data_IF_107125432341
#
_entry.id   IF_107125432341
#
_cell.length_a   1.000
_cell.length_b   1.000
_cell.length_c   1.000
_cell.angle_alpha   90.00
_cell.angle_beta   90.00
_cell.angle_gamma   90.00
#
_symmetry.space_group_name_H-M   'P 1'
#
loop_
_entity.id
_entity.type
_entity.pdbx_description
1 polymer ?
#
# COMPACT_ATOMS: atom_id res chain seq x y z
N UNK A 1 -3.30 14.27 -15.86
CA UNK A 1 -5.01 14.22 -15.94
C UNK A 1 -5.54 12.74 -15.66
N UNK A 2 -5.42 11.67 -15.93
CA UNK A 2 -6.05 10.49 -15.52
C UNK A 2 -5.71 10.18 -14.11
N UNK A 3 -4.54 10.38 -13.80
CA UNK A 3 -3.86 10.09 -12.41
C UNK A 3 -4.78 11.04 -11.44
N UNK A 4 -5.02 12.72 -11.62
CA UNK A 4 -5.12 13.29 -11.01
C UNK A 4 -6.81 13.12 -10.38
N UNK A 5 -7.21 12.21 -11.02
CA UNK A 5 -8.80 11.56 -10.93
C UNK A 5 -8.68 10.36 -10.24
N UNK A 6 -8.07 9.81 -10.47
CA UNK A 6 -8.02 8.45 -10.27
C UNK A 6 -7.39 7.95 -9.04
N UNK A 7 -6.65 8.73 -8.69
CA UNK A 7 -5.57 8.60 -7.29
C UNK A 7 -6.58 9.05 -5.81
N UNK A 8 -7.60 10.14 -5.65
CA UNK A 8 -8.63 10.68 -4.90
C UNK A 8 -9.65 9.84 -4.83
N UNK A 9 -9.86 9.31 -6.08
CA UNK A 9 -11.32 8.18 -6.09
C UNK A 9 -10.19 6.38 -5.37
N UNK A 10 -9.12 6.32 -5.44
CA UNK A 10 -8.55 4.92 -4.89
C UNK A 10 -8.71 5.51 -3.90
N UNK A 11 -8.58 6.79 -2.99
CA UNK A 11 -8.22 6.86 -1.46
C UNK A 11 -9.52 6.70 -1.52
N UNK A 12 -10.51 7.92 -1.64
CA UNK A 12 -11.97 7.59 -0.77
C UNK A 12 -12.07 6.45 -0.75
N UNK A 13 -12.23 5.25 -2.20
CA UNK A 13 -13.01 4.02 -2.07
C UNK A 13 -11.77 3.07 -0.88
N UNK A 14 -10.52 2.99 -0.93
CA UNK A 14 -9.95 2.72 0.07
C UNK A 14 -10.03 2.81 1.52
N UNK A 15 -10.96 3.96 2.07
CA UNK A 15 -10.93 4.85 3.47
C UNK A 15 -12.45 4.08 3.64
N UNK A 16 -13.25 4.43 2.38
CA UNK A 16 -14.40 3.46 2.60
C UNK A 16 -14.67 1.89 3.03
N UNK A 17 -13.81 1.16 2.36
CA UNK A 17 -13.40 -0.32 2.47
C UNK A 17 -12.44 -0.51 4.50
N UNK A 18 -12.05 0.54 4.39
CA UNK A 18 -11.35 0.43 5.85
C UNK A 18 -11.71 0.33 7.06
N UNK A 19 -12.76 1.18 6.66
CA UNK A 19 -14.48 1.85 7.38
C UNK A 19 -15.10 0.94 7.45
N UNK A 20 -15.48 0.67 6.47
CA UNK A 20 -16.44 -1.16 6.27
C UNK A 20 -16.05 -2.09 7.12
N UNK A 21 -14.22 -2.22 6.88
CA UNK A 21 -13.86 -3.38 7.60
C UNK A 21 -13.96 -3.27 9.18
N UNK A 22 -13.75 -2.08 9.95
CA UNK A 22 -13.99 -1.98 11.13
C UNK A 22 -15.37 -2.36 11.90
N UNK A 23 -16.49 -2.71 11.31
CA UNK A 23 -17.62 -2.89 11.69
C UNK A 23 -17.87 -4.24 11.58
N UNK A 24 -16.57 -5.25 10.80
CA UNK A 24 -17.35 -6.47 10.89
C UNK A 24 -16.70 -7.23 12.22
N UNK A 25 -17.82 -8.31 12.55
CA UNK A 25 -17.33 -8.83 13.74
C UNK A 25 -15.92 -9.54 13.95
N UNK A 26 -15.28 -9.32 15.02
CA UNK A 26 -13.94 -9.96 15.37
C UNK A 26 -12.40 -9.09 14.61
N UNK A 27 -13.30 -7.60 14.28
CA UNK A 27 -12.21 -6.96 13.28
C UNK A 27 -11.35 -6.32 14.72
N UNK A 28 -11.53 -5.82 16.29
CA UNK A 28 -10.71 -5.46 17.56
C UNK A 28 -10.15 -6.66 17.26
N UNK A 29 -10.14 -8.22 17.35
CA UNK A 29 -8.62 -8.97 17.56
C UNK A 29 -7.90 -8.33 16.74
N UNK A 30 -8.58 -8.41 14.88
CA UNK A 30 -7.36 -7.74 14.88
C UNK A 30 -6.42 -7.07 14.68
N UNK A 31 -7.02 -5.47 15.27
CA UNK A 31 -6.91 -4.45 15.65
C UNK A 31 -5.90 -4.60 16.60
N UNK A 32 -6.45 -5.42 17.75
CA UNK A 32 -5.05 -5.36 18.78
C UNK A 32 -4.10 -6.60 18.31
N UNK A 33 -3.99 -7.33 17.82
CA UNK A 33 -2.73 -7.95 16.78
C UNK A 33 -1.99 -6.65 16.27
N UNK A 34 -2.10 -5.85 15.46
CA UNK A 34 -1.73 -4.67 14.96
C UNK A 34 -0.82 -3.59 16.20
N UNK A 35 -2.08 -3.55 17.03
CA UNK A 35 -1.26 -2.09 18.25
C UNK A 35 -0.86 -2.74 19.80
N UNK A 36 -0.97 -3.89 19.62
CA UNK A 36 -0.34 -4.61 20.87
C UNK A 36 1.10 -4.56 20.36
N UNK A 37 1.96 -4.00 20.94
CA UNK A 37 3.37 -3.91 21.21
C UNK A 37 4.03 -5.53 21.64
N UNK A 38 4.85 -5.86 20.90
CA UNK A 38 5.85 -7.27 21.16
C UNK A 38 7.74 -6.74 21.59
N UNK A 39 7.61 -6.40 22.77
CA UNK A 39 8.47 -5.20 22.93
C UNK A 39 10.53 -6.29 22.98
N UNK A 40 9.82 -8.13 22.91
CA UNK A 40 10.70 -8.92 22.98
C UNK A 40 11.16 -8.94 21.19
N UNK A 41 10.54 -8.84 20.72
CA UNK A 41 11.33 -8.78 19.07
C UNK A 41 12.20 -7.62 18.70
N UNK A 42 12.09 -6.63 19.75
CA UNK A 42 13.14 -5.34 18.99
C UNK A 42 14.43 -6.01 19.30
N UNK A 43 14.71 -6.93 20.15
CA UNK A 43 16.05 -7.78 19.86
C UNK A 43 16.50 -8.63 18.80
N UNK A 44 15.47 -8.72 18.02
CA UNK A 44 15.35 -9.65 17.19
C UNK A 44 16.08 -8.92 15.71
N UNK A 45 17.46 -8.94 15.17
CA UNK A 45 17.87 -7.64 13.97
C UNK A 45 17.05 -8.30 12.81
N UNK A 46 16.13 -9.97 12.28
CA UNK A 46 15.42 -9.61 11.44
C UNK A 46 14.28 -8.97 11.13
N UNK A 47 13.71 -8.00 12.39
CA UNK A 47 12.73 -7.26 12.30
C UNK A 47 13.20 -6.55 12.05
N UNK A 48 14.45 -5.22 12.43
CA UNK A 48 14.66 -4.21 11.74
C UNK A 48 14.94 -4.30 9.76
N UNK A 49 15.97 -5.63 9.94
CA UNK A 49 15.54 -5.82 8.62
C UNK A 49 14.65 -5.78 7.21
N UNK A 50 13.62 -6.61 8.17
CA UNK A 50 12.09 -6.51 7.27
C UNK A 50 11.42 -4.83 7.37
N UNK A 51 11.66 -4.22 8.64
CA UNK A 51 11.13 -3.00 8.58
C UNK A 51 11.91 -1.91 7.48
N UNK A 52 13.53 -2.24 7.76
CA UNK A 52 13.71 -1.30 6.85
C UNK A 52 13.76 -1.29 5.43
N UNK A 53 13.86 -2.66 4.93
CA UNK A 53 13.25 -3.18 3.85
C UNK A 53 11.65 -2.68 2.94
N UNK A 54 10.71 -3.02 3.50
CA UNK A 54 9.65 -2.63 3.43
C UNK A 54 9.78 -0.71 3.64
N UNK A 55 10.50 -0.12 4.21
CA UNK A 55 10.54 1.63 4.13
C UNK A 55 11.25 1.69 2.69
N UNK A 56 12.39 0.90 2.08
CA UNK A 56 13.20 1.44 0.72
C UNK A 56 12.16 0.74 -0.14
N UNK A 57 11.53 -0.31 0.05
CA UNK A 57 10.14 -0.57 -1.08
C UNK A 57 9.35 -0.16 -1.44
N UNK A 58 8.32 0.78 -0.04
CA UNK A 58 7.77 1.55 -0.17
C UNK A 58 8.11 3.13 -0.46
N UNK A 59 8.89 3.82 -0.48
CA UNK A 59 9.53 4.95 -1.01
C UNK A 59 10.24 5.05 -2.10
N UNK A 60 10.12 3.91 -3.01
CA UNK A 60 10.90 3.22 -3.79
C UNK A 60 12.14 3.78 -3.65
N UNK A 61 12.90 3.94 -2.66
CA UNK A 61 14.62 3.89 -2.59
C UNK A 61 15.50 3.12 -3.63
N UNK A 62 16.57 3.59 -4.04
CA UNK A 62 17.25 2.58 -5.09
C UNK A 62 16.65 2.35 -6.05
N UNK A 63 15.53 2.60 -6.12
CA UNK A 63 14.74 1.92 -7.74
C UNK A 63 15.43 3.17 -8.88
N UNK A 64 15.76 3.99 -8.41
CA UNK A 64 15.87 5.31 -9.69
C UNK A 64 14.48 6.36 -10.01
N UNK A 65 13.53 5.75 -9.32
CA UNK A 65 12.34 6.11 -9.51
C UNK A 65 12.41 7.51 -9.39
N UNK A 66 12.64 8.32 -8.03
CA UNK A 66 12.47 9.53 -7.39
C UNK A 66 13.59 10.52 -8.10
N UNK A 67 14.90 9.92 -8.52
CA UNK A 67 15.95 10.51 -9.18
C UNK A 67 15.21 11.01 -10.75
N UNK A 68 14.38 10.24 -11.43
CA UNK A 68 14.04 10.35 -12.34
C UNK A 68 13.15 11.43 -12.39
N UNK A 69 11.91 10.99 -11.49
CA UNK A 69 11.22 12.13 -11.20
C UNK A 69 11.65 13.54 -11.14
N UNK A 70 12.59 13.45 -9.88
CA UNK A 70 13.38 14.73 -9.66
C UNK A 70 14.22 15.30 -11.30
N UNK A 71 14.33 14.68 -11.91
CA UNK A 71 15.18 15.14 -13.24
C UNK A 71 13.97 16.02 -13.60
N UNK A 72 12.79 15.96 -13.86
CA UNK A 72 11.72 16.59 -14.69
C UNK A 72 11.54 17.66 -14.04
N UNK A 73 11.57 17.93 -12.63
CA UNK A 73 11.71 19.21 -11.97
C UNK A 73 12.50 20.93 -12.29
N UNK A 74 11.87 21.77 -12.28
CA UNK A 74 12.33 23.11 -12.72
C UNK A 74 13.45 23.44 -11.18
N UNK A 75 14.42 24.09 -11.65
CA UNK A 75 15.61 23.77 -10.81
C UNK A 75 15.53 24.99 -9.27
N UNK A 76 14.54 25.55 -9.35
CA UNK A 76 13.98 26.26 -8.36
C UNK A 76 12.84 25.53 -7.36
N UNK A 77 12.85 24.36 -7.67
CA UNK A 77 11.71 23.53 -7.16
C UNK A 77 11.86 23.00 -5.61
N UNK A 78 10.87 23.41 -4.47
CA UNK A 78 11.33 23.09 -3.80
C UNK A 78 10.94 20.91 -2.77
N UNK A 79 12.27 20.41 -3.01
CA UNK A 79 12.55 19.36 -3.20
C UNK A 79 12.36 18.75 -1.35
N UNK A 80 12.91 19.21 -0.46
CA UNK A 80 12.70 19.04 0.48
C UNK A 80 11.42 18.61 1.48
N UNK A 81 10.32 19.88 1.09
CA UNK A 81 9.09 20.34 1.34
C UNK A 81 8.33 19.05 0.58
N UNK A 82 8.50 18.76 -0.68
CA UNK A 82 8.35 17.51 -1.02
C UNK A 82 7.96 16.92 -0.76
N UNK A 83 9.86 16.18 -0.23
CA UNK A 83 9.99 15.07 -0.19
C UNK A 83 9.38 14.44 1.37
N UNK A 84 9.64 15.56 2.34
CA UNK A 84 8.43 15.98 3.28
C UNK A 84 7.06 15.25 3.59
N UNK A 85 6.22 15.60 2.71
CA UNK A 85 5.16 15.40 2.27
C UNK A 85 4.90 13.94 1.61
N UNK A 86 5.68 13.92 0.73
CA UNK A 86 5.57 12.44 0.10
C UNK A 86 6.00 11.01 1.21
N UNK A 87 6.99 11.65 2.12
CA UNK A 87 6.86 10.38 3.34
C UNK A 87 6.26 10.16 4.18
N UNK A 88 5.65 11.78 4.98
CA UNK A 88 4.42 11.74 5.49
C UNK A 88 3.06 11.34 4.75
N UNK A 89 2.93 11.37 4.09
CA UNK A 89 1.41 11.18 3.39
C UNK A 89 1.77 9.44 2.97
N UNK A 90 2.78 8.90 2.50
CA UNK A 90 2.94 7.25 1.77
C UNK A 90 2.68 6.54 3.48
N UNK A 91 3.66 7.23 4.70
CA UNK A 91 3.09 6.50 6.13
C UNK A 91 1.67 6.57 7.15
N UNK A 92 1.28 7.59 6.49
CA UNK A 92 0.06 7.88 6.78
C UNK A 92 -0.81 6.42 5.70
N UNK A 93 -0.85 6.55 4.92
CA UNK A 93 -1.61 5.83 3.85
C UNK A 93 -1.35 4.18 4.19
N UNK A 94 -0.01 3.45 4.47
CA UNK A 94 0.53 2.66 5.23
C UNK A 94 -0.46 2.15 6.84
N UNK A 95 -0.10 2.80 7.42
CA UNK A 95 -0.82 2.75 8.68
C UNK A 95 -2.24 2.79 8.61
N UNK A 96 -2.82 3.27 7.50
CA UNK A 96 -4.43 3.34 7.39
C UNK A 96 -4.71 2.00 6.86
N UNK A 97 -3.76 1.46 5.83
CA UNK A 97 -3.95 0.24 5.17
C UNK A 97 -3.81 -0.69 6.31
N UNK A 98 -2.90 -0.95 6.90
CA UNK A 98 -2.53 -1.86 7.97
C UNK A 98 -3.71 -2.06 8.93
N UNK A 99 -4.49 -0.51 9.53
CA UNK A 99 -5.65 -0.57 10.33
C UNK A 99 -6.34 -1.77 9.02
N UNK A 100 -7.22 -1.34 7.81
CA UNK A 100 -8.17 -2.14 7.09
C UNK A 100 -7.82 -3.66 7.13
N UNK A 101 -6.06 -3.66 6.87
CA UNK A 101 -6.11 -5.50 6.71
C UNK A 101 -6.43 -5.88 8.03
N UNK A 102 -5.81 -5.40 8.85
CA UNK A 102 -5.85 -5.88 10.25
C UNK A 102 -6.83 -6.34 10.82
N UNK A 103 -7.90 -5.35 10.41
CA UNK A 103 -9.48 -5.75 10.89
C UNK A 103 -9.97 -6.66 10.19
N UNK A 104 -9.64 -7.02 8.98
CA UNK A 104 -10.47 -7.77 8.23
C UNK A 104 -9.42 -9.30 8.29
N UNK A 105 -8.01 -9.40 9.02
CA UNK A 105 -7.77 -10.50 9.49
C UNK A 105 -8.81 -11.25 10.39
N UNK A 106 -8.82 -10.10 11.74
CA UNK A 106 -9.70 -10.51 12.88
C UNK A 106 -10.78 -10.86 12.37
N UNK A 107 -11.74 -10.62 11.47
CA UNK A 107 -13.04 -11.12 10.86
C UNK A 107 -12.62 -12.54 10.38
N UNK A 108 -11.38 -12.79 9.25
CA UNK A 108 -11.08 -14.03 8.87
C UNK A 108 -11.04 -15.37 10.33
N UNK A 109 -10.18 -14.63 10.73
CA UNK A 109 -9.30 -15.84 11.97
C UNK A 109 -11.32 -15.76 13.09
N UNK A 110 -11.77 -15.13 13.97
CA UNK A 110 -12.29 -15.24 14.24
C UNK A 110 -13.90 -15.83 13.49
N UNK A 111 -14.31 -15.77 12.56
CA UNK A 111 -14.78 -16.83 11.45
C UNK A 111 -14.15 -18.26 11.30
N UNK A 112 -12.95 -18.61 11.37
CA UNK A 112 -12.42 -19.72 11.44
C UNK A 112 -12.19 -20.07 12.93
N UNK A 113 -12.33 -19.62 13.49
CA UNK A 113 -11.86 -19.87 14.81
C UNK A 113 -10.66 -20.43 15.06
N UNK A 114 -9.87 -19.58 14.14
CA UNK A 114 -7.61 -19.59 14.66
C UNK A 114 -7.22 -18.12 15.07
N UNK A 115 -5.86 -18.26 15.29
CA UNK A 115 -5.56 -17.18 15.98
C UNK A 115 -4.96 -16.26 14.51
N UNK A 116 -5.18 -15.00 14.78
CA UNK A 116 -4.61 -14.53 13.44
C UNK A 116 -3.36 -13.93 13.32
N UNK A 117 -2.58 -14.53 13.68
CA UNK A 117 -1.36 -15.02 13.57
C UNK A 117 -1.22 -15.85 12.56
N UNK A 118 -2.37 -16.94 12.43
CA UNK A 118 -2.44 -17.97 11.64
C UNK A 118 -2.36 -17.81 10.09
N UNK A 119 -3.78 -16.88 10.41
CA UNK A 119 -3.89 -15.61 8.66
C UNK A 119 -3.00 -15.21 8.50
N UNK A 120 -2.56 -13.98 9.32
CA UNK A 120 -1.28 -13.28 8.85
C UNK A 120 0.00 -14.06 7.77
N UNK A 121 -0.15 -15.39 8.06
CA UNK A 121 1.22 -16.31 7.78
C UNK A 121 1.25 -16.35 6.28
N UNK A 122 0.05 -16.02 5.55
CA UNK A 122 -0.34 -15.95 3.99
C UNK A 122 0.05 -15.25 2.93
N UNK A 123 0.96 -13.98 3.78
CA UNK A 123 2.16 -12.77 2.68
C UNK A 123 1.05 -12.39 1.93
N UNK A 124 1.82 -12.29 0.39
CA UNK A 124 1.04 -11.61 -0.72
C UNK A 124 -0.58 -12.46 -1.21
N UNK A 125 -1.07 -13.42 -0.68
CA UNK A 125 -1.92 -14.19 -1.01
C UNK A 125 -3.13 -13.94 0.12
N UNK A 126 -2.69 -13.05 0.92
CA UNK A 126 -3.74 -12.71 1.86
C UNK A 126 -4.42 -11.60 1.20
N UNK A 127 -4.26 -10.64 0.26
CA UNK A 127 -5.06 -9.43 0.02
C UNK A 127 -5.56 -9.78 -1.24
N UNK A 128 -5.71 -11.02 -2.14
CA UNK A 128 -6.16 -12.22 -3.09
C UNK A 128 -7.32 -12.78 -2.25
N UNK A 129 -6.86 -13.08 -0.91
CA UNK A 129 -8.02 -13.83 -0.47
C UNK A 129 -8.73 -13.38 0.80
N UNK A 130 -8.29 -12.73 1.95
CA UNK A 130 -9.06 -11.83 2.68
C UNK A 130 -9.82 -10.84 2.32
N UNK A 131 -9.37 -9.90 1.09
CA UNK A 131 -10.77 -8.93 0.65
C UNK A 131 -11.96 -9.42 0.39
N UNK A 132 -11.69 -10.56 -1.28
CA UNK A 132 -12.50 -11.32 -1.73
C UNK A 132 -13.65 -11.96 -0.80
N UNK A 133 -13.06 -12.75 0.28
CA UNK A 133 -14.22 -13.34 1.81
C UNK A 133 -14.77 -12.04 2.12
N UNK A 134 -14.37 -11.12 2.06
CA UNK A 134 -15.47 -10.23 3.08
C UNK A 134 -15.61 -9.27 2.16
N UNK A 135 -16.12 -8.94 0.97
CA UNK A 135 -16.09 -8.38 -0.21
C UNK A 135 -17.89 -9.15 -0.58
N UNK A 136 -17.63 -10.34 -0.52
CA UNK A 136 -18.65 -11.17 -0.93
C UNK A 136 -19.63 -11.64 0.31
N UNK A 137 -19.20 -11.06 1.81
CA UNK A 137 -20.13 -10.78 2.43
C UNK A 137 -20.61 -9.26 2.83
N UNK A 138 -20.45 -8.79 2.29
CA UNK A 138 -20.73 -6.90 2.66
C UNK A 138 -21.50 -6.83 1.55
N UNK A 139 -23.05 -5.92 2.17
CA UNK A 139 -24.09 -5.57 1.30
C UNK A 139 -23.47 -4.90 -0.06
N UNK A 140 -24.11 -5.11 -1.21
CA UNK A 140 -23.03 -4.27 -2.18
C UNK A 140 -22.05 -5.31 -2.54
N UNK A 141 -21.54 -6.39 -1.91
CA UNK A 141 -19.97 -7.01 -2.68
C UNK A 141 -20.11 -6.51 -4.06
N UNK A 142 -20.66 -6.96 -5.13
CA UNK A 142 -20.52 -7.21 -6.09
C UNK A 142 -19.70 -5.55 -6.74
N UNK A 143 -20.47 -4.18 -6.64
CA UNK A 143 -19.95 -2.98 -6.55
C UNK A 143 -18.71 -2.85 -5.64
N UNK A 144 -18.62 -3.02 -5.05
CA UNK A 144 -17.03 -3.28 -3.66
C UNK A 144 -15.82 -3.83 -4.38
N UNK A 145 -16.30 -5.40 -4.86
CA UNK A 145 -15.39 -5.94 -5.36
C UNK A 145 -14.89 -4.92 -6.91
N UNK A 146 -15.81 -4.85 -8.17
CA UNK A 146 -15.49 -3.94 -8.81
C UNK A 146 -14.37 -2.87 -8.66
N UNK A 147 -14.70 -2.00 -7.56
CA UNK A 147 -14.20 -0.94 -7.09
C UNK A 147 -13.24 -1.03 -6.18
N UNK A 148 -12.70 -2.16 -5.83
CA UNK A 148 -11.75 -2.40 -4.93
C UNK A 148 -10.31 -2.97 -6.14
N UNK A 149 -10.75 -4.04 -6.67
CA UNK A 149 -9.72 -4.10 -7.64
C UNK A 149 -9.04 -4.21 -9.34
N UNK A 150 -10.58 -3.13 -9.09
CA UNK A 150 -10.29 -1.76 -10.10
C UNK A 150 -9.41 -1.21 -9.88
N UNK A 151 -8.85 0.06 -8.73
CA UNK A 151 -8.11 0.36 -8.00
C UNK A 151 -6.99 0.33 -7.92
N UNK A 152 -7.05 -1.37 -7.37
CA UNK A 152 -5.62 -2.11 -7.20
C UNK A 152 -5.40 -2.00 -8.90
N UNK A 153 -5.99 -2.55 -9.55
CA UNK A 153 -5.00 -2.67 -10.98
C UNK A 153 -4.95 -1.01 -11.85
N UNK A 154 -5.61 -0.13 -11.19
CA UNK A 154 -5.07 1.40 -11.50
C UNK A 154 -3.62 1.63 -10.99
N UNK A 155 -3.63 1.42 -9.45
CA UNK A 155 -2.47 1.50 -8.65
C UNK A 155 -1.25 0.55 -9.20
N UNK A 156 -0.96 -0.56 -9.56
CA UNK A 156 -0.70 -1.36 -10.13
C UNK A 156 -0.04 -1.08 -11.48
N UNK A 157 -0.65 -0.38 -12.30
CA UNK A 157 -0.60 0.08 -13.43
C UNK A 157 0.24 1.54 -13.61
N UNK A 158 -0.41 2.46 -12.57
CA UNK A 158 0.58 3.84 -12.56
C UNK A 158 1.65 3.25 -11.61
N UNK A 159 2.20 2.32 -10.98
CA UNK A 159 3.83 1.79 -10.41
C UNK A 159 4.47 1.18 -11.34
N UNK A 160 4.03 0.38 -12.07
CA UNK A 160 4.25 -0.10 -13.33
C UNK A 160 5.08 1.04 -14.56
N UNK A 161 4.37 1.85 -14.89
CA UNK A 161 4.72 2.87 -15.99
C UNK A 161 6.30 3.87 -15.12
N UNK A 162 5.83 4.18 -13.74
CA UNK A 162 6.99 4.68 -13.05
C UNK A 162 8.22 4.32 -13.17
N UNK A 163 8.33 2.48 -13.04
CA UNK A 163 9.52 1.77 -13.41
C UNK A 163 9.95 1.78 -15.22
N UNK A 164 8.85 1.63 -15.63
CA UNK A 164 9.21 1.56 -17.11
C UNK A 164 10.38 3.27 -17.50
N UNK A 165 9.45 4.21 -17.04
CA UNK A 165 9.99 5.48 -17.34
C UNK A 165 11.69 5.54 -16.97
N UNK A 166 11.92 4.96 -15.64
CA UNK A 166 13.59 4.75 -14.92
C UNK A 166 14.33 4.31 -16.32
N UNK A 167 13.62 3.14 -17.07
CA UNK A 167 14.30 2.40 -18.27
C UNK A 167 14.72 2.92 -19.00
N UNK A 168 13.16 4.10 -19.40
CA UNK A 168 12.88 4.76 -20.74
C UNK A 168 13.90 5.69 -20.33
N UNK A 169 14.52 6.66 -19.55
CA UNK A 169 15.56 7.53 -18.97
C UNK A 169 16.33 7.30 -19.08
N UNK A 170 16.92 6.34 -18.54
CA UNK A 170 18.55 6.26 -19.06
C UNK A 170 18.91 5.56 -19.97
N UNK A 171 17.85 5.04 -21.13
CA UNK A 171 18.16 4.51 -22.50
C UNK A 171 18.63 6.05 -22.87
N UNK A 172 17.61 6.49 -23.21
CA UNK A 172 17.83 8.35 -23.77
C UNK A 172 18.82 8.50 -22.95
N UNK A 173 18.79 8.94 -22.08
CA UNK A 173 20.18 9.79 -21.22
C UNK A 173 21.88 8.88 -22.00
N UNK A 174 21.59 8.16 -22.25
CA UNK A 174 23.07 6.95 -22.46
C UNK A 174 23.04 7.19 -23.98
N UNK A 175 21.89 7.36 -24.83
CA UNK A 175 21.62 7.44 -26.50
C UNK A 175 21.81 8.86 -26.91
N UNK A 176 21.87 10.19 -25.84
CA UNK A 176 21.36 11.62 -26.00
C UNK A 176 20.34 11.83 -26.95
N UNK A 177 19.11 10.94 -26.77
CA UNK A 177 17.80 10.89 -27.67
C UNK A 177 17.43 12.24 -26.95
N UNK A 178 16.64 12.69 -27.82
CA UNK A 178 15.81 13.91 -27.41
C UNK A 178 14.21 13.34 -26.72
N UNK A 179 13.83 14.21 -25.39
CA UNK A 179 12.63 13.64 -24.66
C UNK A 179 11.74 14.44 -25.36
N UNK A 180 10.69 13.62 -25.70
CA UNK A 180 9.95 13.65 -26.53
C UNK A 180 8.56 14.81 -25.93
#
# INVERSE_FOLDING_TARGET
>A
KSSDILMPVLVVMFVALVVYSLFLPGAEKGLNALFTPDWSKLSNPSVWIAAYGQIFFSLSICFGIMITYASYLKKDSDLTGSGLVVGFANSSFEVLAGIGVFAALGFIATAQGVEVSEVAKGGIGLAFFAFPTIINKAPFGEVLGVLFFGSLTFAALTSFISVIEVIISAIQDKLRLRRA
#
